data_IF_251342889206
#
_entry.id   IF_251342889206
#
_cell.length_a   1.000
_cell.length_b   1.000
_cell.length_c   1.000
_cell.angle_alpha   90.00
_cell.angle_beta   90.00
_cell.angle_gamma   90.00
#
_symmetry.space_group_name_H-M   'P 1'
#
loop_
_entity.id
_entity.type
_entity.pdbx_description
1 polymer ?
#
# COMPACT_ATOMS: atom_id res chain seq x y z
N UNK A 1 -7.11 -23.82 1.99
CA UNK A 1 -8.35 -23.30 2.58
C UNK A 1 -8.68 -22.41 3.33
N UNK A 2 -9.94 -22.04 3.04
CA UNK A 2 -10.56 -20.92 2.88
C UNK A 2 -10.24 -20.21 4.48
N UNK A 3 -9.76 -18.84 4.84
CA UNK A 3 -10.45 -18.06 6.49
C UNK A 3 -11.45 -18.07 6.59
N UNK A 4 -12.30 -18.31 6.25
CA UNK A 4 -13.78 -18.56 6.73
C UNK A 4 -13.94 -18.70 7.81
N UNK A 5 -14.57 -17.58 9.00
CA UNK A 5 -14.88 -17.72 10.80
C UNK A 5 -16.14 -18.31 10.86
N UNK A 6 -16.09 -19.37 11.94
CA UNK A 6 -17.33 -19.93 12.15
C UNK A 6 -18.65 -18.98 11.67
N UNK A 7 -18.26 -17.46 12.58
CA UNK A 7 -19.73 -16.38 12.32
C UNK A 7 -20.30 -15.82 10.90
N UNK A 8 -18.62 -16.12 9.77
CA UNK A 8 -19.25 -15.91 8.41
C UNK A 8 -20.19 -16.64 7.75
N UNK A 9 -19.84 -18.25 8.47
CA UNK A 9 -20.24 -19.50 7.73
C UNK A 9 -22.10 -19.23 8.15
N UNK A 10 -22.17 -19.32 9.75
CA UNK A 10 -23.65 -18.86 10.08
C UNK A 10 -24.17 -17.86 9.26
N UNK A 11 -23.43 -16.40 9.51
CA UNK A 11 -24.18 -15.47 8.16
C UNK A 11 -24.06 -15.94 6.84
N UNK A 12 -23.72 -16.61 6.25
CA UNK A 12 -23.39 -17.07 4.90
C UNK A 12 -24.69 -17.88 4.90
N UNK A 13 -24.66 -19.11 5.47
CA UNK A 13 -25.87 -20.36 5.43
C UNK A 13 -26.97 -19.55 5.83
N UNK A 14 -27.62 -18.56 6.67
CA UNK A 14 -28.67 -17.81 6.22
C UNK A 14 -29.10 -17.03 5.20
N UNK A 15 -27.95 -16.22 4.91
CA UNK A 15 -28.35 -15.70 3.76
C UNK A 15 -28.31 -16.43 2.16
N UNK A 16 -27.56 -17.45 1.76
CA UNK A 16 -27.68 -17.88 1.10
C UNK A 16 -28.76 -19.28 1.25
N UNK A 17 -29.66 -19.36 2.29
CA UNK A 17 -31.00 -20.08 2.44
C UNK A 17 -30.87 -21.81 2.60
N UNK A 18 -29.56 -21.77 3.39
CA UNK A 18 -28.94 -23.15 3.38
C UNK A 18 -29.53 -24.29 3.95
N UNK A 19 -30.44 -23.89 4.80
CA UNK A 19 -31.52 -24.69 5.38
C UNK A 19 -32.23 -26.05 4.58
N UNK A 20 -31.83 -27.54 5.10
CA UNK A 20 -32.34 -28.39 4.40
C UNK A 20 -31.81 -28.89 3.23
N UNK A 21 -30.46 -28.42 2.78
CA UNK A 21 -29.36 -28.86 2.07
C UNK A 21 -29.65 -28.10 0.70
N UNK A 22 -30.64 -27.21 0.74
CA UNK A 22 -30.60 -26.26 -0.33
C UNK A 22 -30.05 -25.11 -0.36
N UNK A 23 -29.46 -24.61 -1.58
CA UNK A 23 -28.67 -23.32 -1.59
C UNK A 23 -29.78 -22.72 -2.50
N UNK A 24 -30.15 -21.10 -2.64
CA UNK A 24 -31.26 -20.43 -2.75
C UNK A 24 -31.78 -21.23 -3.35
N UNK A 25 -32.33 -20.49 -5.01
CA UNK A 25 -33.53 -21.28 -6.08
C UNK A 25 -32.64 -22.13 -7.07
N UNK A 26 -31.55 -22.75 -6.64
CA UNK A 26 -30.87 -23.61 -7.60
C UNK A 26 -31.26 -25.13 -7.22
N UNK A 27 -31.32 -25.55 -8.49
CA UNK A 27 -31.28 -27.32 -9.04
C UNK A 27 -30.14 -27.69 -8.87
N UNK A 28 -30.35 -28.91 -8.81
CA UNK A 28 -28.57 -29.84 -8.71
C UNK A 28 -27.72 -29.29 -10.08
N UNK A 29 -28.60 -29.23 -11.27
CA UNK A 29 -28.10 -29.50 -12.31
C UNK A 29 -27.08 -27.52 -12.68
N UNK A 30 -28.15 -26.61 -11.81
CA UNK A 30 -27.90 -25.05 -12.60
C UNK A 30 -27.19 -24.76 -11.10
N UNK A 31 -27.12 -25.56 -10.25
CA UNK A 31 -25.88 -25.39 -9.42
C UNK A 31 -24.12 -25.56 -9.64
N UNK A 32 -24.23 -27.04 -10.24
CA UNK A 32 -22.59 -27.46 -11.02
C UNK A 32 -22.71 -26.56 -12.13
N UNK A 33 -23.38 -26.00 -13.17
CA UNK A 33 -23.38 -25.19 -14.14
C UNK A 33 -22.72 -23.69 -13.55
N UNK A 34 -23.84 -23.26 -12.47
CA UNK A 34 -23.11 -22.22 -12.13
C UNK A 34 -21.69 -21.93 -11.45
N UNK A 35 -21.28 -23.17 -10.67
CA UNK A 35 -19.73 -23.13 -10.12
C UNK A 35 -18.46 -23.55 -11.13
N UNK A 36 -19.28 -24.40 -12.32
CA UNK A 36 -18.39 -24.60 -13.75
C UNK A 36 -17.99 -23.32 -14.51
N UNK A 37 -19.05 -22.57 -14.52
CA UNK A 37 -18.85 -20.97 -15.33
C UNK A 37 -17.59 -20.23 -14.33
N UNK A 38 -17.56 -20.57 -12.76
CA UNK A 38 -16.39 -20.08 -12.65
C UNK A 38 -15.23 -20.64 -11.96
N UNK A 39 -15.22 -21.83 -13.34
CA UNK A 39 -13.86 -22.75 -13.29
C UNK A 39 -14.20 -23.89 -12.01
N UNK A 40 -14.86 -23.67 -11.28
CA UNK A 40 -14.88 -24.72 -10.10
C UNK A 40 -16.10 -25.70 -9.98
N UNK A 41 -15.31 -27.16 -10.54
CA UNK A 41 -16.06 -28.37 -9.96
C UNK A 41 -16.14 -28.08 -8.53
N UNK A 42 -17.41 -27.83 -7.74
CA UNK A 42 -18.11 -28.14 -6.53
C UNK A 42 -18.08 -29.28 -6.09
N UNK A 43 -18.64 -30.57 -7.01
CA UNK A 43 -18.71 -31.65 -7.00
C UNK A 43 -17.62 -32.98 -6.96
N UNK A 44 -16.00 -32.37 -7.30
CA UNK A 44 -14.90 -32.88 -6.64
C UNK A 44 -14.35 -33.36 -5.50
N UNK A 45 -14.74 -34.45 -5.79
CA UNK A 45 -14.63 -34.93 -3.85
C UNK A 45 -13.06 -35.13 -3.40
N UNK A 46 -11.93 -35.20 -4.25
CA UNK A 46 -10.81 -35.10 -3.72
C UNK A 46 -10.44 -33.86 -3.93
N UNK A 47 -10.83 -32.97 -4.34
CA UNK A 47 -10.47 -31.65 -3.97
C UNK A 47 -11.22 -30.77 -3.00
N UNK A 48 -12.48 -31.34 -2.78
CA UNK A 48 -13.42 -30.47 -1.85
C UNK A 48 -13.92 -32.12 -0.72
N UNK A 49 -13.13 -32.69 0.31
CA UNK A 49 -13.64 -34.07 0.71
C UNK A 49 -14.19 -33.46 1.79
N UNK A 50 -15.46 -34.51 2.08
CA UNK A 50 -16.24 -34.72 3.44
C UNK A 50 -17.75 -33.78 3.29
N UNK A 51 -18.50 -33.61 3.75
CA UNK A 51 -20.06 -33.74 3.69
C UNK A 51 -21.05 -34.43 2.64
N UNK A 52 -22.20 -34.73 2.65
CA UNK A 52 -22.38 -35.59 1.57
C UNK A 52 -23.18 -34.78 0.60
N UNK A 53 -24.09 -35.57 -0.86
CA UNK A 53 -23.88 -34.57 -2.41
C UNK A 53 -24.73 -33.47 -2.07
N UNK A 54 -25.46 -33.19 -1.21
CA UNK A 54 -26.09 -31.96 -1.38
C UNK A 54 -25.88 -30.87 -1.57
N UNK A 55 -26.32 -29.63 -2.18
CA UNK A 55 -25.61 -28.43 -3.06
C UNK A 55 -25.30 -26.92 -1.68
N UNK A 56 -25.75 -27.69 -0.34
CA UNK A 56 -25.59 -27.34 0.80
C UNK A 56 -23.71 -27.66 1.31
N UNK A 57 -24.70 -28.94 1.40
CA UNK A 57 -22.77 -29.55 1.78
C UNK A 57 -21.33 -29.41 1.04
N UNK A 58 -21.69 -29.46 -0.75
CA UNK A 58 -20.99 -29.20 -1.41
C UNK A 58 -20.35 -28.14 -1.22
N UNK A 59 -21.15 -26.70 -0.80
CA UNK A 59 -20.71 -25.43 -0.73
C UNK A 59 -19.92 -25.07 0.35
N UNK A 60 -20.51 -26.56 1.98
CA UNK A 60 -19.32 -26.16 3.11
C UNK A 60 -17.67 -27.12 2.68
N UNK A 61 -18.28 -27.95 1.43
CA UNK A 61 -17.01 -28.63 1.37
C UNK A 61 -16.12 -27.85 0.28
N UNK A 62 -16.58 -26.61 -0.35
CA UNK A 62 -15.92 -25.76 -1.11
C UNK A 62 -14.88 -24.76 -0.33
N UNK A 63 -16.25 -24.46 1.14
CA UNK A 63 -15.62 -23.33 2.21
C UNK A 63 -14.64 -23.98 2.88
N UNK A 64 -14.95 -25.23 3.37
CA UNK A 64 -13.34 -26.05 4.19
C UNK A 64 -12.26 -26.19 2.97
N UNK A 65 -12.46 -27.06 2.10
CA UNK A 65 -11.03 -27.13 1.18
C UNK A 65 -10.72 -26.26 0.29
N UNK A 66 -11.61 -25.13 -0.73
CA UNK A 66 -11.05 -24.37 -1.22
C UNK A 66 -10.26 -23.09 -0.81
N UNK A 67 -9.49 -22.66 -1.87
CA UNK A 67 -8.93 -21.08 -1.23
C UNK A 67 -10.01 -20.13 -1.13
N UNK A 68 -9.17 -18.95 -0.41
CA UNK A 68 -9.93 -17.87 -0.13
C UNK A 68 -10.31 -17.20 -1.44
N UNK A 69 -10.00 -17.18 -2.53
CA UNK A 69 -10.01 -16.90 -4.18
C UNK A 69 -11.20 -17.55 -4.26
N UNK A 70 -11.61 -19.28 -4.58
CA UNK A 70 -12.09 -19.78 -5.15
C UNK A 70 -13.36 -19.06 -3.52
N UNK A 71 -13.58 -19.45 -3.16
CA UNK A 71 -14.62 -19.24 -2.27
C UNK A 71 -14.90 -17.71 -2.23
N UNK A 72 -13.89 -16.55 -2.17
CA UNK A 72 -14.32 -15.36 -2.76
C UNK A 72 -15.25 -15.15 -3.81
N UNK A 73 -14.45 -15.71 -5.32
CA UNK A 73 -15.53 -15.32 -6.23
C UNK A 73 -16.74 -16.16 -6.59
N UNK A 74 -16.74 -17.44 -5.91
CA UNK A 74 -17.79 -17.82 -5.66
C UNK A 74 -18.97 -16.73 -4.83
N UNK A 75 -18.64 -16.48 -3.74
CA UNK A 75 -19.51 -15.79 -2.89
C UNK A 75 -20.13 -13.71 -3.66
N UNK A 76 -19.00 -13.64 -4.34
CA UNK A 76 -19.08 -12.61 -5.28
C UNK A 76 -20.33 -13.02 -6.11
N UNK A 77 -20.24 -13.67 -6.74
CA UNK A 77 -21.36 -14.18 -7.45
C UNK A 77 -22.56 -14.66 -7.83
N UNK A 78 -22.85 -15.72 -6.18
CA UNK A 78 -23.65 -15.71 -5.10
C UNK A 78 -24.77 -14.59 -4.79
N UNK A 79 -23.65 -13.02 -4.29
CA UNK A 79 -24.20 -12.08 -4.02
C UNK A 79 -24.84 -11.72 -5.22
N UNK A 80 -24.20 -11.21 -6.31
CA UNK A 80 -24.71 -10.74 -7.84
C UNK A 80 -26.04 -11.68 -8.44
N UNK A 81 -25.98 -12.72 -7.99
CA UNK A 81 -27.42 -13.69 -8.74
C UNK A 81 -28.19 -13.39 -7.53
N UNK A 82 -28.34 -12.88 -6.41
CA UNK A 82 -29.15 -12.44 -5.53
C UNK A 82 -29.74 -11.16 -5.73
N UNK A 83 -28.86 -10.54 -6.05
CA UNK A 83 -29.39 -8.59 -6.22
C UNK A 83 -29.95 -8.57 -7.84
N UNK A 84 -29.63 -9.41 -8.55
CA UNK A 84 -30.28 -9.71 -9.43
C UNK A 84 -32.30 -10.74 -9.92
N UNK A 85 -31.83 -11.01 -8.81
CA UNK A 85 -33.06 -11.70 -8.58
C UNK A 85 -33.77 -11.32 -7.01
N UNK A 86 -33.34 -10.04 -6.78
CA UNK A 86 -34.05 -8.80 -5.85
C UNK A 86 -34.46 -7.86 -6.86
N UNK A 87 -33.68 -7.41 -7.86
CA UNK A 87 -34.19 -6.85 -9.07
C UNK A 87 -35.52 -7.04 -9.83
N UNK A 88 -35.54 -8.63 -10.34
CA UNK A 88 -36.36 -9.29 -10.77
C UNK A 88 -37.56 -9.26 -10.03
N UNK A 89 -37.67 -9.10 -9.07
CA UNK A 89 -38.95 -9.95 -7.89
C UNK A 89 -39.04 -11.05 -8.01
N UNK A 90 -38.02 -12.08 -7.98
CA UNK A 90 -38.30 -13.41 -7.57
C UNK A 90 -37.79 -13.93 -6.69
N UNK A 91 -36.58 -13.32 -5.79
CA UNK A 91 -36.17 -14.00 -4.43
C UNK A 91 -37.42 -14.61 -3.87
N UNK A 92 -37.37 -15.69 -3.44
CA UNK A 92 -38.40 -16.27 -2.72
C UNK A 92 -38.59 -15.77 -1.25
N UNK A 93 -37.72 -15.30 -0.27
CA UNK A 93 -37.06 -14.91 0.70
C UNK A 93 -36.65 -13.30 0.81
N UNK A 94 -36.87 -12.68 2.18
CA UNK A 94 -36.71 -11.81 2.39
C UNK A 94 -34.54 -11.74 2.85
N UNK A 95 -34.32 -10.83 2.46
CA UNK A 95 -32.86 -10.87 3.16
C UNK A 95 -32.55 -9.38 3.05
N UNK A 96 -32.47 -8.87 4.28
CA UNK A 96 -31.84 -7.90 4.99
C UNK A 96 -30.77 -6.71 3.69
N UNK A 97 -31.17 -5.87 3.97
CA UNK A 97 -29.60 -5.26 3.22
C UNK A 97 -28.52 -5.05 4.04
N UNK A 98 -28.40 -4.82 5.67
CA UNK A 98 -27.43 -5.37 6.89
C UNK A 98 -26.50 -6.40 6.73
N UNK A 99 -26.90 -7.51 6.58
CA UNK A 99 -26.77 -9.39 5.90
C UNK A 99 -26.34 -9.23 4.74
N UNK A 100 -26.30 -8.86 3.75
CA UNK A 100 -25.75 -8.09 2.60
C UNK A 100 -24.40 -7.85 2.24
N UNK A 101 -24.77 -6.27 3.16
CA UNK A 101 -23.52 -5.82 2.98
C UNK A 101 -22.28 -6.07 3.77
N UNK A 102 -22.57 -7.27 4.97
CA UNK A 102 -21.71 -8.03 5.66
C UNK A 102 -20.98 -9.41 5.05
N UNK A 103 -22.35 -9.81 3.96
CA UNK A 103 -21.42 -11.03 3.04
C UNK A 103 -21.00 -10.21 2.28
N UNK A 104 -20.88 -8.95 1.45
CA UNK A 104 -19.94 -8.67 0.92
C UNK A 104 -18.88 -8.43 1.26
N UNK A 105 -18.53 -7.77 2.68
CA UNK A 105 -17.58 -7.25 3.34
C UNK A 105 -16.35 -8.80 3.78
N UNK A 106 -17.31 -10.05 3.71
CA UNK A 106 -16.77 -11.30 3.72
C UNK A 106 -16.27 -11.20 2.39
N UNK A 107 -16.47 -11.48 1.37
CA UNK A 107 -16.26 -11.82 0.00
C UNK A 107 -15.04 -10.89 -0.53
N UNK A 108 -15.00 -9.74 -0.23
CA UNK A 108 -13.55 -8.75 -0.10
C UNK A 108 -13.01 -9.09 0.80
N UNK A 109 -12.99 -9.34 2.13
CA UNK A 109 -11.98 -10.17 2.89
C UNK A 109 -11.26 -11.24 2.20
N UNK A 110 -12.06 -11.97 1.92
CA UNK A 110 -11.51 -13.17 1.39
C UNK A 110 -10.46 -12.75 -0.18
N UNK A 111 -11.45 -12.05 -1.14
CA UNK A 111 -10.76 -11.61 -2.25
C UNK A 111 -9.37 -10.48 -2.17
N UNK A 112 -9.13 -10.05 -1.20
CA UNK A 112 -8.03 -9.47 -0.14
C UNK A 112 -6.80 -10.51 0.15
N UNK A 113 -7.61 -11.32 0.97
CA UNK A 113 -6.43 -12.55 1.44
C UNK A 113 -5.81 -13.16 0.05
N UNK A 114 -6.20 -13.00 -1.01
CA UNK A 114 -5.16 -13.41 -2.02
C UNK A 114 -4.38 -12.06 -2.94
N UNK A 115 -4.21 -11.11 -2.35
CA UNK A 115 -3.74 -9.66 -2.82
C UNK A 115 -2.50 -9.88 -2.24
N UNK A 116 -1.94 -10.82 -1.94
CA UNK A 116 -0.56 -10.94 -1.31
C UNK A 116 0.28 -12.20 -1.92
N UNK A 117 -0.37 -12.85 -2.58
CA UNK A 117 0.42 -13.86 -3.64
C UNK A 117 -0.06 -14.01 -5.01
N UNK A 118 0.59 -13.59 -5.84
CA UNK A 118 0.64 -13.60 -7.58
C UNK A 118 1.11 -12.61 -7.99
N UNK A 119 2.73 -12.28 -9.05
CA UNK A 119 3.34 -11.24 -9.62
C UNK A 119 2.97 -10.42 -10.57
N UNK A 120 2.82 -8.94 -10.32
CA UNK A 120 3.40 -8.21 -10.96
C UNK A 120 3.92 -7.64 -9.96
N UNK A 121 5.62 -7.21 -9.87
CA UNK A 121 6.20 -6.54 -8.82
C UNK A 121 5.44 -5.61 -8.19
N UNK A 122 5.47 -5.30 -6.75
CA UNK A 122 5.39 -4.82 -5.78
C UNK A 122 5.60 -3.31 -5.57
N UNK A 123 5.50 -2.54 -6.55
CA UNK A 123 5.93 -1.17 -6.46
C UNK A 123 4.79 -0.46 -5.72
N UNK A 124 5.12 -0.10 -4.20
CA UNK A 124 4.24 0.50 -3.61
C UNK A 124 3.97 2.22 -4.00
N UNK A 125 2.97 2.58 -4.45
CA UNK A 125 3.18 3.75 -4.90
C UNK A 125 2.17 4.58 -3.63
N UNK A 126 2.72 5.90 -3.44
CA UNK A 126 1.90 6.38 -2.82
C UNK A 126 1.53 7.90 -3.38
N UNK A 127 0.71 8.88 -3.10
CA UNK A 127 0.47 10.33 -3.34
C UNK A 127 0.35 11.12 -2.42
N UNK A 128 0.96 12.61 -2.78
CA UNK A 128 0.84 13.36 -1.94
C UNK A 128 -0.91 13.97 -1.29
N UNK A 129 -0.92 14.18 -0.43
CA UNK A 129 -2.20 13.92 0.55
C UNK A 129 -2.88 14.98 0.01
N UNK A 130 -4.31 14.48 -0.15
CA UNK A 130 -5.60 15.82 -1.16
C UNK A 130 -6.69 14.98 -0.13
N UNK A 131 -7.16 16.19 0.45
CA UNK A 131 -8.65 16.12 0.85
C UNK A 131 -9.70 17.21 0.16
N UNK A 132 -11.13 16.31 0.47
CA UNK A 132 -12.13 16.54 -0.24
C UNK A 132 -13.20 17.12 0.63
N UNK A 133 -13.09 18.74 0.97
CA UNK A 133 -14.33 19.23 1.71
C UNK A 133 -15.53 20.29 1.46
N UNK A 134 -16.61 19.48 1.14
CA UNK A 134 -17.15 20.36 0.20
C UNK A 134 -17.14 20.69 -0.77
N UNK A 135 -16.96 22.09 -1.57
CA UNK A 135 -16.87 22.52 -2.60
C UNK A 135 -14.95 22.59 -2.73
N UNK A 136 -14.42 22.37 -1.64
CA UNK A 136 -12.96 22.75 -1.71
C UNK A 136 -11.59 21.17 -1.76
N UNK A 137 -11.02 21.57 -2.95
CA UNK A 137 -10.35 20.17 -2.69
C UNK A 137 -8.74 21.09 -2.19
N UNK A 138 -8.21 20.61 -0.65
CA UNK A 138 -6.69 20.93 -0.67
C UNK A 138 -5.84 19.84 -1.14
N UNK A 139 -4.93 20.34 -1.96
CA UNK A 139 -3.82 19.54 -1.85
C UNK A 139 -2.71 20.30 -1.83
N UNK A 140 -1.86 19.12 -0.64
CA UNK A 140 -0.31 19.42 -0.09
C UNK A 140 0.51 19.31 -1.31
N UNK A 141 1.62 20.49 -1.24
CA UNK A 141 2.46 20.10 -2.22
C UNK A 141 3.72 19.30 -1.70
N UNK A 142 4.04 18.66 -2.93
CA UNK A 142 4.83 17.31 -2.63
C UNK A 142 6.02 17.89 -1.66
N UNK A 143 6.40 17.35 -1.06
CA UNK A 143 7.87 17.54 -0.08
C UNK A 143 9.12 18.33 -0.64
N UNK A 144 9.77 17.30 -1.76
CA UNK A 144 10.74 17.37 -2.29
C UNK A 144 10.68 18.46 -3.34
N UNK A 145 9.33 18.98 -3.78
CA UNK A 145 9.08 20.37 -4.37
C UNK A 145 9.40 21.19 -3.78
N UNK A 146 8.41 21.28 -2.20
CA UNK A 146 7.99 22.38 -1.32
C UNK A 146 9.46 22.54 -1.09
N UNK A 147 10.62 21.50 -0.23
CA UNK A 147 11.99 22.01 -0.02
C UNK A 147 12.60 22.81 -0.88
N UNK A 148 12.38 22.48 -2.41
CA UNK A 148 13.18 23.45 -3.03
C UNK A 148 12.93 24.77 -3.72
N UNK A 149 10.88 25.11 -3.32
CA UNK A 149 10.38 26.16 -3.50
C UNK A 149 10.16 27.54 -2.32
N UNK A 150 10.18 26.56 -1.30
CA UNK A 150 9.58 27.22 0.16
C UNK A 150 10.17 29.25 0.22
N UNK A 151 11.52 29.07 0.26
CA UNK A 151 12.16 30.08 -0.12
C UNK A 151 11.76 31.39 -0.92
N UNK A 152 11.50 30.91 -2.02
CA UNK A 152 10.62 31.55 -2.92
C UNK A 152 9.05 32.23 -2.47
N UNK A 153 8.40 31.38 -1.79
CA UNK A 153 7.10 31.15 -1.78
C UNK A 153 6.83 32.30 -0.95
N UNK A 154 7.93 32.02 0.53
CA UNK A 154 8.33 32.99 1.88
C UNK A 154 7.88 34.65 0.92
N UNK A 155 9.11 34.65 -0.01
CA UNK A 155 8.98 35.84 -1.09
C UNK A 155 8.13 36.70 -2.10
N UNK A 156 6.88 35.61 -2.10
CA UNK A 156 6.05 35.82 -2.91
C UNK A 156 6.73 36.05 -4.43
N UNK A 157 8.15 35.15 -4.61
CA UNK A 157 8.46 34.99 -5.92
C UNK A 157 8.18 34.08 -6.27
N UNK A 158 6.93 33.98 -6.79
CA UNK A 158 6.58 33.14 -7.32
C UNK A 158 6.32 32.40 -9.01
N UNK A 159 7.43 33.46 -9.74
CA UNK A 159 7.73 33.15 -10.88
C UNK A 159 9.06 31.60 -10.43
N UNK A 160 9.36 32.44 -9.72
CA UNK A 160 10.95 31.57 -9.44
C UNK A 160 10.25 30.38 -9.00
N UNK A 161 9.16 30.49 -7.77
CA UNK A 161 8.75 28.90 -7.58
C UNK A 161 8.30 28.25 -8.14
N UNK A 162 7.58 28.54 -9.00
CA UNK A 162 7.29 27.55 -10.57
C UNK A 162 8.30 27.34 -11.34
N UNK A 163 9.30 28.29 -11.89
CA UNK A 163 10.65 27.40 -12.08
C UNK A 163 11.41 26.51 -11.83
N UNK A 164 11.19 26.73 -10.45
CA UNK A 164 12.14 25.65 -9.56
C UNK A 164 11.17 24.50 -9.40
N UNK A 165 10.61 24.41 -9.30
CA UNK A 165 9.42 23.03 -9.25
C UNK A 165 9.61 22.47 -10.32
N UNK A 166 9.63 23.30 -11.73
CA UNK A 166 9.73 22.40 -12.80
C UNK A 166 10.81 21.73 -12.87
N UNK A 167 12.06 22.23 -12.87
CA UNK A 167 13.41 21.78 -12.38
C UNK A 167 13.47 20.63 -11.63
N UNK A 168 12.86 20.64 -10.61
CA UNK A 168 12.75 19.38 -9.84
C UNK A 168 12.66 17.97 -10.44
N UNK A 169 11.27 18.70 -11.03
CA UNK A 169 10.50 17.34 -11.71
C UNK A 169 11.66 16.94 -13.02
N UNK A 170 12.36 17.96 -13.80
CA UNK A 170 13.16 17.23 -14.43
C UNK A 170 14.05 16.88 -14.24
N UNK A 171 14.68 17.00 -13.05
CA UNK A 171 16.10 16.72 -12.58
C UNK A 171 15.68 14.95 -12.31
N UNK A 172 14.27 14.70 -11.60
CA UNK A 172 13.92 13.45 -10.91
C UNK A 172 14.04 12.75 -12.10
N UNK A 173 13.43 13.22 -13.35
CA UNK A 173 13.38 12.54 -14.75
C UNK A 173 14.48 12.09 -15.12
N UNK A 174 15.75 13.09 -15.08
CA UNK A 174 17.13 12.86 -15.29
C UNK A 174 17.58 11.66 -14.35
N UNK A 175 17.84 11.82 -13.45
CA UNK A 175 18.05 10.88 -12.41
C UNK A 175 17.87 9.03 -12.50
N UNK A 176 16.32 9.26 -13.13
CA UNK A 176 16.13 7.88 -13.18
C UNK A 176 16.48 7.46 -14.69
N UNK A 177 16.10 8.45 -15.31
CA UNK A 177 16.34 7.73 -16.69
C UNK A 177 17.61 8.41 -17.97
N UNK A 178 18.45 8.74 -17.21
CA UNK A 178 19.85 9.48 -17.55
C UNK A 178 19.16 11.04 -18.53
N UNK A 179 17.90 11.28 -18.95
CA UNK A 179 17.71 12.58 -19.60
C UNK A 179 16.66 13.52 -18.56
N UNK A 180 16.62 14.62 -18.69
CA UNK A 180 15.59 15.77 -18.30
C UNK A 180 14.67 15.95 -19.02
N UNK A 181 14.58 15.52 -20.61
CA UNK A 181 13.39 15.56 -22.02
C UNK A 181 13.00 14.47 -21.81
N UNK A 182 11.67 14.80 -21.25
CA UNK A 182 9.87 14.03 -21.41
C UNK A 182 10.19 13.11 -22.50
N UNK A 183 10.51 13.59 -23.98
CA UNK A 183 10.64 12.44 -25.26
C UNK A 183 11.42 11.21 -24.76
N UNK A 184 12.61 11.85 -24.21
CA UNK A 184 13.61 10.73 -23.94
C UNK A 184 13.45 10.08 -23.06
N UNK A 185 13.43 10.63 -21.82
CA UNK A 185 13.06 9.70 -20.57
C UNK A 185 12.16 8.75 -20.67
N UNK A 186 10.55 9.03 -21.36
CA UNK A 186 9.50 8.09 -21.70
C UNK A 186 9.81 7.17 -22.52
N UNK A 187 11.47 6.82 -23.34
CA UNK A 187 11.18 5.50 -23.84
C UNK A 187 10.76 4.21 -23.91
N UNK A 188 10.64 3.33 -24.57
CA UNK A 188 10.34 2.47 -23.78
C UNK A 188 11.31 1.33 -22.83
N UNK A 189 12.44 1.83 -23.38
CA UNK A 189 13.50 1.04 -21.94
C UNK A 189 13.75 1.69 -20.82
N UNK A 190 13.43 2.96 -21.00
CA UNK A 190 13.36 3.79 -19.64
C UNK A 190 12.09 3.56 -18.73
N UNK A 191 10.59 3.15 -19.11
CA UNK A 191 9.73 2.66 -18.79
C UNK A 191 9.67 2.02 -16.84
N UNK A 192 10.51 0.99 -16.74
CA UNK A 192 10.49 0.30 -15.65
C UNK A 192 11.54 1.00 -14.75
N UNK A 193 12.29 1.79 -14.99
CA UNK A 193 12.99 3.14 -14.16
C UNK A 193 12.18 3.61 -14.10
N UNK A 194 11.26 4.56 -14.18
CA UNK A 194 9.86 5.07 -13.66
C UNK A 194 8.47 4.75 -12.97
N UNK A 195 8.17 3.21 -13.43
CA UNK A 195 7.06 2.63 -12.99
C UNK A 195 7.04 1.71 -12.06
N UNK A 196 8.78 1.20 -11.95
CA UNK A 196 9.01 -0.32 -11.75
C UNK A 196 8.84 -0.99 -12.53
N UNK A 197 8.12 -1.26 -13.69
CA UNK A 197 7.80 -2.17 -14.39
C UNK A 197 7.07 -1.93 -15.58
N UNK A 198 7.61 -2.92 -16.55
CA UNK A 198 6.80 -3.05 -18.24
C UNK A 198 5.27 -3.04 -18.34
N UNK A 199 4.71 -2.24 -18.66
CA UNK A 199 3.26 -1.92 -18.95
C UNK A 199 2.70 -3.75 -19.17
N UNK A 200 1.55 -3.82 -18.33
CA UNK A 200 1.13 -5.45 -18.28
C UNK A 200 -0.12 -5.71 -18.95
N UNK A 201 -0.98 -3.99 -19.04
CA UNK A 201 -2.07 -3.89 -19.88
C UNK A 201 -1.97 -2.57 -20.88
N UNK A 202 -3.44 -2.79 -21.71
CA UNK A 202 -3.48 -1.67 -22.56
C UNK A 202 -3.82 -0.13 -21.66
N UNK A 203 -4.59 -0.71 -20.44
CA UNK A 203 -4.87 0.70 -19.95
C UNK A 203 -3.61 1.14 -19.15
N UNK A 204 -2.82 0.48 -18.33
CA UNK A 204 -1.70 0.68 -17.92
C UNK A 204 -0.51 1.42 -19.09
N UNK A 205 -0.39 1.05 -20.40
CA UNK A 205 0.36 1.78 -21.13
C UNK A 205 -0.30 2.98 -21.48
N UNK A 206 -1.61 3.30 -21.67
CA UNK A 206 -2.20 4.43 -21.87
C UNK A 206 -2.11 5.63 -20.67
N UNK A 207 -2.28 4.87 -19.40
CA UNK A 207 -1.77 5.40 -18.19
C UNK A 207 0.06 6.08 -18.03
N UNK A 208 0.83 5.19 -18.59
CA UNK A 208 2.26 5.65 -18.82
C UNK A 208 2.27 6.89 -19.75
N UNK A 209 1.85 6.93 -20.99
CA UNK A 209 1.48 7.61 -22.03
C UNK A 209 1.42 9.24 -21.31
N UNK A 210 -0.14 8.82 -20.41
CA UNK A 210 -0.33 10.00 -19.88
C UNK A 210 0.20 10.57 -18.84
N UNK A 211 1.41 10.15 -18.03
CA UNK A 211 2.18 10.49 -17.45
C UNK A 211 3.38 10.98 -18.43
N UNK A 212 3.67 10.97 -19.22
CA UNK A 212 4.75 10.82 -20.36
C UNK A 212 4.46 12.72 -21.01
N UNK A 213 2.57 12.74 -21.18
CA UNK A 213 2.00 14.03 -21.84
C UNK A 213 2.26 14.73 -20.85
N UNK A 214 1.75 14.74 -19.83
CA UNK A 214 2.26 15.63 -18.50
C UNK A 214 3.76 16.09 -18.34
N UNK A 215 4.84 15.62 -17.72
CA UNK A 215 6.02 15.71 -18.16
C UNK A 215 6.49 16.22 -19.12
N UNK A 216 5.59 16.26 -20.81
CA UNK A 216 5.72 16.78 -21.58
C UNK A 216 5.38 18.46 -21.55
N UNK A 217 4.11 18.66 -21.16
CA UNK A 217 3.36 19.88 -20.29
C UNK A 217 4.49 20.85 -20.05
N UNK A 218 5.12 20.02 -18.76
CA UNK A 218 6.18 21.06 -18.17
C UNK A 218 7.32 21.61 -18.65
N UNK A 219 7.66 20.29 -19.66
CA UNK A 219 8.63 20.54 -20.22
C UNK A 219 8.88 21.78 -20.96
N UNK A 220 7.41 22.20 -21.92
CA UNK A 220 6.70 23.02 -22.47
C UNK A 220 6.57 24.21 -22.27
N UNK A 221 5.65 24.21 -21.10
CA UNK A 221 5.74 25.33 -20.09
C UNK A 221 6.38 26.16 -19.67
N UNK A 222 7.81 25.16 -19.08
CA UNK A 222 8.56 26.10 -18.19
C UNK A 222 9.83 26.80 -19.99
N UNK A 223 9.67 26.30 -20.81
CA UNK A 223 10.61 27.20 -22.19
C UNK A 223 9.79 28.09 -22.59
N UNK A 224 8.19 27.88 -22.46
CA UNK A 224 7.45 29.50 -22.45
C UNK A 224 7.75 30.50 -21.53
N UNK A 225 8.16 30.11 -20.18
CA UNK A 225 8.25 31.13 -19.33
C UNK A 225 9.57 31.24 -19.13
N UNK A 226 10.85 30.71 -19.95
CA UNK A 226 12.41 31.57 -20.22
C UNK A 226 12.41 32.22 -21.49
N UNK A 227 11.15 32.39 -21.87
CA UNK A 227 11.45 33.38 -23.18
C UNK A 227 10.41 34.71 -23.17
N UNK A 228 9.34 34.57 -21.73
CA UNK A 228 8.96 35.73 -21.41
C UNK A 228 9.50 36.42 -20.05
N UNK A 229 10.64 36.83 -20.14
CA UNK A 229 11.54 38.01 -19.33
C UNK A 229 10.29 39.13 -18.75
N UNK A 230 9.95 39.13 -17.42
CA UNK A 230 9.09 40.03 -16.67
C UNK A 230 7.50 39.99 -17.04
N UNK A 231 7.28 39.07 -16.54
CA UNK A 231 5.62 38.98 -15.93
C UNK A 231 5.71 38.82 -14.25
N UNK A 232 5.00 39.35 -13.58
CA UNK A 232 4.56 39.20 -12.61
C UNK A 232 3.23 37.86 -12.51
N UNK A 233 3.76 36.95 -12.38
CA UNK A 233 2.93 35.35 -12.59
C UNK A 233 2.32 35.93 -11.15
N UNK A 234 0.74 35.82 -11.34
CA UNK A 234 -0.54 36.09 -10.65
C UNK A 234 -0.37 34.44 -9.72
N UNK A 235 -0.86 34.83 -7.98
CA UNK A 235 -0.88 33.68 -6.85
C UNK A 235 -1.12 32.42 -7.33
N UNK A 236 -2.91 33.16 -7.91
CA UNK A 236 -3.39 31.34 -8.29
C UNK A 236 -2.68 30.45 -9.00
N UNK A 237 -2.84 31.31 -10.47
CA UNK A 237 -2.12 30.76 -11.04
C UNK A 237 -0.52 29.83 -10.95
N UNK A 238 -0.04 30.97 -10.83
CA UNK A 238 1.45 29.95 -9.78
C UNK A 238 1.32 28.44 -8.93
N UNK A 239 0.05 28.93 -8.14
CA UNK A 239 0.05 27.57 -7.22
C UNK A 239 -0.75 26.46 -8.15
N UNK A 240 -1.49 26.50 -9.28
CA UNK A 240 -1.79 25.87 -9.54
C UNK A 240 -0.80 25.25 -10.75
N UNK A 241 -0.09 26.02 -11.10
CA UNK A 241 1.66 25.39 -11.88
C UNK A 241 2.03 23.89 -10.69
N UNK A 242 2.08 24.57 -9.59
CA UNK A 242 3.13 24.22 -8.66
C UNK A 242 2.55 22.64 -8.25
N UNK A 243 1.30 22.45 -8.16
CA UNK A 243 0.16 21.70 -7.71
C UNK A 243 0.73 20.67 -9.60
N UNK A 244 0.73 21.06 -10.42
CA UNK A 244 0.51 20.34 -11.77
C UNK A 244 2.20 19.89 -11.44
N UNK A 245 3.25 20.64 -11.21
CA UNK A 245 4.23 19.94 -10.68
C UNK A 245 4.41 18.64 -9.47
N UNK A 246 4.28 19.16 -8.80
CA UNK A 246 3.78 18.37 -7.70
C UNK A 246 2.90 17.03 -8.02
N UNK A 247 1.94 16.94 -8.88
CA UNK A 247 1.23 15.75 -9.78
C UNK A 247 2.41 14.76 -10.96
N UNK A 248 2.95 15.86 -11.30
CA UNK A 248 4.32 15.31 -11.88
C UNK A 248 5.22 14.62 -11.29
N UNK A 249 5.63 14.92 -10.59
CA UNK A 249 6.48 14.53 -9.50
C UNK A 249 6.42 12.83 -8.77
N UNK A 250 4.93 13.18 -8.19
CA UNK A 250 3.96 11.89 -7.69
C UNK A 250 4.57 10.84 -8.45
N UNK A 251 4.00 11.29 -9.90
CA UNK A 251 3.57 10.23 -11.11
C UNK A 251 5.17 9.40 -11.18
N UNK A 252 6.21 9.96 -11.47
CA UNK A 252 7.04 9.56 -11.99
C UNK A 252 8.27 8.80 -10.53
N UNK A 253 7.97 9.17 -9.27
CA UNK A 253 8.64 8.45 -8.14
C UNK A 253 8.03 8.21 -7.07
N UNK A 254 6.59 7.56 -7.32
CA UNK A 254 5.54 6.85 -6.60
C UNK A 254 6.32 5.62 -6.43
N UNK A 255 7.16 5.26 -7.59
CA UNK A 255 7.55 3.68 -7.42
C UNK A 255 8.92 3.82 -7.10
N UNK A 256 8.93 2.99 -6.21
CA UNK A 256 10.56 1.98 -5.23
C UNK A 256 10.72 0.51 -5.97
N UNK A 257 11.55 0.80 -7.29
CA UNK A 257 12.01 -0.61 -7.70
C UNK A 257 12.37 -1.87 -6.16
N UNK A 258 11.61 -2.77 -6.49
CA UNK A 258 11.98 -4.04 -6.07
C UNK A 258 14.10 -4.30 -5.98
N UNK A 259 14.13 -4.29 -7.02
CA UNK A 259 15.67 -4.43 -6.73
C UNK A 259 16.32 -3.37 -5.20
N UNK A 260 15.72 -2.13 -5.31
CA UNK A 260 16.08 -1.17 -4.63
C UNK A 260 15.82 -1.73 -3.46
N UNK A 261 14.24 -1.97 -3.23
CA UNK A 261 13.83 -2.45 -1.51
C UNK A 261 15.13 -3.74 -0.98
N UNK A 262 14.87 -4.84 -2.16
CA UNK A 262 16.14 -6.24 -1.78
C UNK A 262 17.39 -5.76 -1.33
N UNK A 263 17.77 -4.63 -2.21
CA UNK A 263 19.08 -3.83 -2.14
C UNK A 263 19.51 -3.28 -0.76
N UNK A 264 18.22 -2.56 -0.23
CA UNK A 264 18.49 -1.72 1.30
C UNK A 264 17.93 -2.87 2.09
N UNK A 265 16.67 -3.62 2.15
CA UNK A 265 16.99 -4.50 3.44
C UNK A 265 17.83 -5.70 3.49
N UNK A 266 18.67 -5.98 2.50
CA UNK A 266 19.76 -6.98 2.05
C UNK A 266 21.04 -6.54 2.95
N UNK A 267 20.98 -4.85 3.53
CA UNK A 267 22.34 -4.07 3.78
C UNK A 267 21.93 -4.16 5.56
N UNK A 268 20.26 -3.75 5.35
CA UNK A 268 20.16 -3.77 6.78
C UNK A 268 20.11 -5.01 7.56
N UNK A 269 20.35 -6.09 6.91
CA UNK A 269 20.22 -7.39 7.30
C UNK A 269 21.80 -7.90 7.91
N UNK A 270 22.55 -7.63 6.51
CA UNK A 270 23.73 -7.96 6.91
C UNK A 270 24.22 -6.92 7.90
N UNK A 271 24.24 -5.89 8.13
CA UNK A 271 24.37 -4.80 9.02
C UNK A 271 23.99 -5.57 10.64
N UNK A 272 22.88 -5.57 10.48
CA UNK A 272 22.51 -6.57 11.63
C UNK A 272 23.07 -7.82 12.30
N UNK A 273 23.65 -8.86 11.14
CA UNK A 273 24.07 -9.83 11.50
C UNK A 273 25.66 -9.53 11.42
N UNK A 274 26.41 -8.31 11.41
CA UNK A 274 27.46 -8.21 12.30
C UNK A 274 27.57 -7.94 13.36
N UNK A 275 26.59 -7.88 13.78
CA UNK A 275 27.26 -7.34 15.64
C UNK A 275 26.09 -8.38 16.32
N UNK A 276 27.40 -8.89 17.66
CA UNK A 276 26.58 -9.05 18.66
C UNK A 276 25.53 -8.64 19.19
N UNK A 277 24.43 -9.59 19.77
CA UNK A 277 23.32 -8.59 20.56
C UNK A 277 23.57 -7.83 21.84
N UNK A 278 24.97 -8.02 22.28
CA UNK A 278 25.12 -6.48 23.71
C UNK A 278 25.89 -5.38 22.66
N UNK A 279 26.61 -5.29 21.75
CA UNK A 279 27.29 -4.63 20.36
C UNK A 279 26.11 -3.87 19.97
N UNK A 280 24.84 -4.67 19.44
CA UNK A 280 24.10 -4.09 18.89
C UNK A 280 23.11 -3.35 19.13
N UNK A 281 22.68 -3.40 20.30
CA UNK A 281 22.01 -2.43 21.17
C UNK A 281 22.53 -0.86 21.71
N UNK A 282 24.01 -1.28 21.48
CA UNK A 282 25.08 0.10 21.38
C UNK A 282 24.98 0.64 20.43
N UNK A 283 24.74 -0.11 19.24
CA UNK A 283 24.83 0.95 18.03
C UNK A 283 23.36 1.16 17.29
N UNK A 284 22.17 0.59 18.06
CA UNK A 284 20.47 0.92 16.92
C UNK A 284 20.77 2.04 18.18
N UNK A 285 20.86 2.05 19.39
CA UNK A 285 21.00 2.94 20.05
C UNK A 285 21.24 4.62 20.14
N UNK A 286 20.15 5.27 19.58
CA UNK A 286 20.46 6.83 19.14
C UNK A 286 20.80 6.49 17.51
N UNK A 287 20.48 5.55 16.89
CA UNK A 287 20.39 5.33 15.40
C UNK A 287 21.86 5.26 15.03
N UNK A 288 22.82 5.43 15.92
CA UNK A 288 24.21 5.13 15.31
C UNK A 288 24.55 4.31 14.21
N UNK A 289 24.47 3.34 14.01
CA UNK A 289 24.46 2.42 13.04
C UNK A 289 24.04 2.78 11.42
N UNK A 290 22.96 3.67 11.82
CA UNK A 290 22.83 4.97 9.97
C UNK A 290 24.13 4.95 9.64
N UNK A 291 25.01 5.62 10.60
CA UNK A 291 25.78 6.31 10.18
C UNK A 291 27.32 5.15 9.73
N UNK A 292 27.17 3.57 9.98
CA UNK A 292 28.37 3.22 9.65
C UNK A 292 27.82 2.40 8.33
N UNK A 293 26.76 2.68 8.03
CA UNK A 293 26.67 2.06 6.09
C UNK A 293 26.14 3.11 5.20
N UNK A 294 26.90 2.95 4.35
CA UNK A 294 26.54 3.49 2.87
C UNK A 294 25.25 3.05 2.38
N UNK A 295 24.45 4.05 2.44
CA UNK A 295 23.50 3.95 2.18
C UNK A 295 23.11 4.19 0.49
N UNK A 296 22.20 3.75 -0.13
CA UNK A 296 21.98 4.26 -1.78
C UNK A 296 21.39 5.46 -1.53
N UNK A 297 21.88 6.17 -2.72
CA UNK A 297 21.60 8.11 -2.67
C UNK A 297 19.87 7.97 -2.81
N UNK A 298 18.84 7.01 -3.66
CA UNK A 298 17.98 7.00 -3.52
C UNK A 298 16.95 7.53 -1.99
N UNK A 299 17.45 6.78 -1.44
CA UNK A 299 16.98 7.03 0.33
C UNK A 299 17.20 8.60 1.08
N UNK A 300 17.96 9.58 0.11
CA UNK A 300 18.07 10.56 0.28
C UNK A 300 16.07 11.10 0.04
N UNK A 301 15.59 10.40 -0.91
CA UNK A 301 14.22 11.12 -1.38
C UNK A 301 13.02 10.29 -0.11
N UNK A 302 12.44 11.50 0.17
CA UNK A 302 11.43 11.41 1.65
C UNK A 302 10.52 10.33 0.69
N UNK A 303 9.73 11.06 -0.39
CA UNK A 303 9.19 9.67 -1.40
C UNK A 303 9.66 8.35 -1.21
N UNK A 304 10.67 8.16 -1.23
CA UNK A 304 11.04 6.39 -1.26
C UNK A 304 11.11 6.27 -0.03
N UNK A 305 11.38 6.75 1.34
CA UNK A 305 11.10 6.60 2.19
C UNK A 305 9.78 6.19 2.74
N UNK A 306 9.15 7.09 2.00
CA UNK A 306 7.69 6.95 2.97
C UNK A 306 6.91 5.79 1.88
N UNK A 307 7.09 5.48 0.95
CA UNK A 307 6.95 3.92 0.42
C UNK A 307 7.47 2.96 1.53
N UNK A 308 8.98 3.00 1.42
CA UNK A 308 9.49 2.04 1.98
C UNK A 308 8.50 1.72 3.98
N UNK A 309 8.66 3.00 4.22
CA UNK A 309 7.88 3.26 5.38
C UNK A 309 6.46 2.47 5.49
N UNK A 310 5.47 2.58 4.68
CA UNK A 310 4.09 1.71 3.93
C UNK A 310 4.25 0.12 3.75
N UNK A 311 5.64 -0.07 3.26
CA UNK A 311 5.93 -1.38 2.89
C UNK A 311 6.22 -2.15 4.57
N UNK A 312 7.08 -1.60 5.00
CA UNK A 312 7.66 -1.85 6.37
C UNK A 312 6.70 -2.01 7.51
N UNK A 313 5.35 -0.88 7.80
CA UNK A 313 4.76 -1.36 8.37
C UNK A 313 3.75 -2.35 8.21
N UNK A 314 3.39 -2.42 6.83
CA UNK A 314 2.86 -3.45 7.00
C UNK A 314 3.24 -5.07 6.98
N UNK A 315 4.68 -5.45 7.08
CA UNK A 315 4.74 -6.58 7.20
C UNK A 315 5.68 -6.40 8.92
N UNK A 316 5.39 -5.71 9.33
CA UNK A 316 5.84 -5.70 10.59
C UNK A 316 5.67 -6.68 11.55
N UNK A 317 6.49 -7.11 12.11
CA UNK A 317 5.96 -8.68 13.10
C UNK A 317 7.10 -8.80 14.38
N UNK A 318 6.40 -8.72 15.52
CA UNK A 318 7.16 -8.49 16.93
C UNK A 318 7.03 -10.32 17.55
N UNK A 319 6.39 -10.98 16.92
CA UNK A 319 5.84 -12.12 17.66
C UNK A 319 6.82 -13.70 17.25
N UNK A 320 8.08 -13.27 16.18
CA UNK A 320 9.37 -14.28 15.49
C UNK A 320 10.15 -14.57 16.68
N UNK A 321 10.93 -13.53 16.23
CA UNK A 321 12.05 -13.65 17.13
C UNK A 321 13.05 -12.38 18.03
N UNK A 322 13.56 -12.16 18.68
CA UNK A 322 14.46 -10.84 18.92
C UNK A 322 15.05 -10.08 17.91
N UNK A 323 15.74 -11.49 16.22
CA UNK A 323 16.79 -10.73 15.75
C UNK A 323 15.42 -9.85 14.23
N UNK A 324 14.32 -10.80 14.46
CA UNK A 324 13.48 -10.02 13.35
C UNK A 324 12.66 -8.55 13.87
N UNK A 325 12.19 -8.87 15.13
CA UNK A 325 12.14 -7.44 15.85
C UNK A 325 13.24 -6.27 15.40
N UNK A 326 14.59 -6.69 15.72
CA UNK A 326 15.52 -5.76 15.61
C UNK A 326 15.82 -5.13 13.86
N UNK A 327 15.63 -6.39 12.92
CA UNK A 327 15.44 -5.65 11.80
C UNK A 327 14.52 -5.07 11.45
N UNK A 328 13.22 -5.10 11.16
CA UNK A 328 12.37 -4.73 11.55
C UNK A 328 12.34 -2.57 12.87
N UNK A 329 12.95 -3.13 13.48
CA UNK A 329 13.17 -1.95 13.52
C UNK A 329 14.16 -0.87 13.25
N UNK A 330 15.10 -1.47 12.80
CA UNK A 330 16.00 -0.68 11.93
C UNK A 330 15.93 -0.10 10.61
N UNK A 331 14.89 -1.16 10.30
CA UNK A 331 14.03 -0.38 9.29
C UNK A 331 13.49 0.43 9.06
N UNK A 332 12.74 0.48 10.51
CA UNK A 332 12.01 1.61 11.03
C UNK A 332 12.54 2.85 11.12
N UNK A 333 13.76 2.81 11.69
CA UNK A 333 14.59 4.02 12.06
C UNK A 333 15.16 4.56 11.10
N UNK A 334 15.43 4.08 9.65
CA UNK A 334 16.02 4.45 8.46
C UNK A 334 14.70 5.29 7.63
N UNK A 335 13.36 5.11 7.85
CA UNK A 335 12.47 5.99 7.21
C UNK A 335 11.63 6.96 8.52
N UNK A 336 12.57 7.01 9.93
CA UNK A 336 12.03 7.76 10.94
C UNK A 336 11.11 8.63 10.55
N UNK A 337 11.91 9.55 9.83
CA UNK A 337 11.31 11.19 9.02
C UNK A 337 9.57 11.09 8.73
N UNK A 338 9.13 9.45 8.06
CA UNK A 338 8.35 9.70 7.72
C UNK A 338 7.08 9.15 8.42
N UNK A 339 7.56 8.50 9.61
CA UNK A 339 6.91 8.56 10.69
C UNK A 339 5.74 9.44 11.32
N UNK A 340 4.42 8.97 11.31
CA UNK A 340 3.49 9.77 11.92
C UNK A 340 3.34 8.71 13.54
N UNK A 341 2.45 9.62 14.54
CA UNK A 341 2.07 9.68 15.50
C UNK A 341 1.28 8.13 15.78
N UNK A 342 0.35 8.21 14.58
CA UNK A 342 -0.90 6.89 14.39
C UNK A 342 -0.17 5.19 13.96
N UNK A 343 1.20 5.99 12.66
CA UNK A 343 1.96 5.30 12.50
C UNK A 343 2.74 4.41 13.67
N UNK A 344 3.41 4.91 14.69
CA UNK A 344 4.09 4.43 16.43
C UNK A 344 2.49 4.06 16.88
N UNK A 345 1.99 4.01 17.12
CA UNK A 345 0.37 3.62 17.91
C UNK A 345 0.05 2.20 16.86
N UNK A 346 0.04 2.37 16.39
CA UNK A 346 -0.65 0.86 15.47
C UNK A 346 0.48 0.03 15.62
N UNK A 347 1.99 0.68 15.69
CA UNK A 347 3.14 -0.56 15.41
C UNK A 347 2.98 -0.96 17.30
N UNK A 348 3.11 -0.29 17.84
CA UNK A 348 2.50 -0.61 19.28
C UNK A 348 1.26 -1.96 19.92
N UNK A 349 0.17 -1.40 18.55
CA UNK A 349 -1.03 -2.68 19.25
C UNK A 349 -0.41 -4.01 18.27
N UNK A 350 0.77 -4.31 17.82
CA UNK A 350 1.41 -5.50 17.08
C UNK A 350 1.01 -6.49 18.36
N UNK A 351 0.99 -7.53 17.70
CA UNK A 351 1.55 -8.71 19.03
C UNK A 351 3.00 -8.97 19.11
N UNK A 352 3.70 -9.17 20.51
CA UNK A 352 5.08 -8.83 20.84
C UNK A 352 5.20 -10.67 21.09
N UNK A 353 4.29 -11.56 21.49
CA UNK A 353 4.45 -12.61 22.36
C UNK A 353 4.15 -13.81 21.38
N UNK A 354 5.59 -14.87 21.15
CA UNK A 354 5.69 -15.59 20.35
C UNK A 354 4.61 -17.02 20.91
N UNK A 355 4.69 -18.15 19.93
CA UNK A 355 3.80 -19.09 20.54
C UNK A 355 4.02 -20.11 21.97
N UNK A 356 5.39 -19.63 22.45
CA UNK A 356 5.65 -20.10 24.05
C UNK A 356 4.99 -19.34 25.04
N UNK A 357 4.83 -18.04 24.68
CA UNK A 357 4.17 -16.77 25.69
C UNK A 357 5.63 -16.20 26.00
N UNK A 358 6.58 -16.28 25.46
CA UNK A 358 7.87 -14.76 25.31
C UNK A 358 7.80 -13.74 24.79
N UNK A 359 8.04 -12.82 25.10
CA UNK A 359 8.02 -11.48 24.12
C UNK A 359 9.05 -11.35 23.41
N UNK A 360 9.04 -10.97 22.26
CA UNK A 360 10.25 -10.79 21.50
C UNK A 360 10.17 -9.13 20.81
N UNK A 361 9.75 -8.14 21.57
CA UNK A 361 10.15 -7.48 20.96
C UNK A 361 11.01 -6.44 21.20
N UNK A 362 12.28 -7.04 21.32
CA UNK A 362 13.50 -6.40 22.12
C UNK A 362 14.02 -5.05 21.11
N UNK A 363 14.48 -4.25 21.48
CA UNK A 363 14.69 -2.72 20.96
C UNK A 363 13.59 -1.77 20.69
N UNK A 364 12.62 -1.99 20.81
CA UNK A 364 11.04 -1.24 20.78
C UNK A 364 11.39 -0.05 21.64
N UNK A 365 11.68 -0.03 23.63
CA UNK A 365 12.08 1.08 23.87
C UNK A 365 13.09 1.60 23.53
N UNK A 366 14.46 1.59 22.90
CA UNK A 366 15.63 2.01 22.33
C UNK A 366 14.66 2.81 20.91
N UNK A 367 13.95 2.31 20.49
CA UNK A 367 13.27 2.87 19.54
C UNK A 367 12.79 4.04 19.40
N UNK A 368 11.87 3.61 20.40
CA UNK A 368 10.78 4.55 21.34
C UNK A 368 12.13 6.13 21.21
N UNK A 369 12.90 5.92 22.05
CA UNK A 369 13.66 6.86 22.95
C UNK A 369 14.47 7.70 21.45
N UNK A 370 14.77 6.52 20.49
CA UNK A 370 15.31 7.33 19.46
C UNK A 370 14.23 8.37 18.56
N UNK A 371 13.16 7.96 18.25
CA UNK A 371 12.10 8.54 17.97
C UNK A 371 11.24 9.79 18.87
N UNK A 372 11.38 9.82 20.31
CA UNK A 372 11.11 10.86 20.96
C UNK A 372 12.78 12.37 20.99
N UNK A 373 13.97 11.89 20.78
CA UNK A 373 15.24 12.27 20.52
C UNK A 373 14.49 13.58 19.47
N UNK A 374 14.66 12.63 17.97
CA UNK A 374 14.46 13.36 17.05
C UNK A 374 13.37 13.96 17.04
N UNK A 375 12.05 12.83 16.64
CA UNK A 375 11.00 13.36 16.58
C UNK A 375 9.96 13.14 16.65
N UNK A 376 10.19 14.29 18.13
CA UNK A 376 9.25 14.41 19.62
C UNK A 376 7.43 14.31 19.30
N UNK A 377 7.27 14.63 18.17
CA UNK A 377 5.65 14.98 17.47
C UNK A 377 5.05 13.79 17.45
N UNK A 378 5.96 12.88 17.15
CA UNK A 378 5.40 11.48 16.79
C UNK A 378 4.93 11.05 17.98
N UNK A 379 5.28 10.74 18.92
CA UNK A 379 5.55 10.29 20.73
C UNK A 379 3.76 10.69 21.52
N UNK A 380 2.98 9.58 21.14
CA UNK A 380 1.89 9.31 21.85
C UNK A 380 2.11 9.61 23.44
N UNK A 381 1.24 9.48 24.20
CA UNK A 381 1.13 9.23 25.56
C UNK A 381 1.49 7.81 25.86
N UNK A 382 0.56 6.84 24.92
CA UNK A 382 0.89 5.32 24.71
C UNK A 382 2.34 5.26 24.79
N UNK A 383 2.81 5.66 23.87
CA UNK A 383 4.23 5.54 23.37
C UNK A 383 5.28 5.97 24.93
N UNK A 384 4.98 7.13 25.69
CA UNK A 384 5.68 7.52 26.47
C UNK A 384 5.54 6.85 27.92
N UNK A 385 4.42 6.06 27.94
CA UNK A 385 3.99 4.91 28.91
C UNK A 385 4.81 3.79 28.63
N UNK A 386 5.17 3.20 27.63
CA UNK A 386 5.71 2.62 27.29
C UNK A 386 7.65 2.76 27.15
N UNK A 387 8.26 3.68 27.01
CA UNK A 387 9.36 4.14 27.46
C UNK A 387 9.77 4.14 28.78
N UNK A 388 8.41 4.87 29.87
CA UNK A 388 8.51 4.61 31.38
C UNK A 388 8.68 3.55 32.20
N UNK A 389 7.88 2.54 31.51
CA UNK A 389 7.65 1.26 31.83
C UNK A 389 8.93 0.39 31.86
N UNK A 390 10.09 1.04 31.23
CA UNK A 390 11.16 0.00 31.32
C UNK A 390 12.44 0.81 32.00
N UNK A 391 12.16 2.02 32.51
CA UNK A 391 13.05 2.14 33.45
C UNK A 391 12.55 1.92 35.00
#
# INVERSE_FOLDING_TARGET
MSSLSVADKVLLEAVLGMSGGYVLDFSNDSFAEFFHDLNIDVYDTERYPGFGDSKANRLRALWRGGTDEEVATSLRALIDYIEAKRLTGFLSYEVNDASMERVRAVAERLAGAHQVDDQVPTAVSFTTEATVTENKIQIEIHEDIYAHIKRYLATEDYFHAVEESYKVVREALREKTGSEKATDAFKPENQPAIFGHAPASLAEKDFFEGVKYLNMAIQFLRNEKSHTLATSLERNLALHYISLASLAYDLITRYVSDELIEKVEDLITKERQSYSATRFYRVFDGGRWIASVTLPDELSSPSVRRVLKEKWLKEADFTRSFDQSNIVLMRLELVADALSMADIDTLLDLPTVDSNGYSQEAGTVSFLEYMKDKYPETISPKAEERIAADQ
#
